data_IF_672527464803
#
_entry.id   IF_672527464803
#
_cell.length_a   1.000
_cell.length_b   1.000
_cell.length_c   1.000
_cell.angle_alpha   90.00
_cell.angle_beta   90.00
_cell.angle_gamma   90.00
#
_symmetry.space_group_name_H-M   'P 1'
#
loop_
_entity.id
_entity.type
_entity.pdbx_description
1 polymer ?
#
# COMPACT_ATOMS: atom_id res chain seq x y z
N UNK A 1 8.88 4.50 12.40
CA UNK A 1 7.80 5.08 12.00
C UNK A 1 7.39 6.13 12.93
N UNK A 2 7.70 7.20 13.36
CA UNK A 2 7.33 7.93 14.52
C UNK A 2 5.40 7.77 14.40
N UNK A 3 4.74 7.82 14.21
CA UNK A 3 3.39 7.73 14.38
C UNK A 3 2.90 7.04 15.49
N UNK A 4 3.40 5.59 15.93
CA UNK A 4 2.99 4.85 16.77
C UNK A 4 3.72 5.68 18.06
N UNK A 5 4.97 6.32 17.95
CA UNK A 5 5.78 6.99 19.35
C UNK A 5 4.92 8.06 19.73
N UNK A 6 4.15 8.96 18.71
CA UNK A 6 3.61 9.90 19.26
C UNK A 6 2.35 10.28 19.30
N UNK A 7 1.91 8.54 19.73
CA UNK A 7 0.63 8.32 19.67
C UNK A 7 0.22 7.67 21.24
N UNK A 8 1.68 6.95 21.50
CA UNK A 8 2.26 6.59 23.04
C UNK A 8 2.43 7.47 23.98
N UNK A 9 3.04 8.89 22.89
CA UNK A 9 3.21 10.02 24.21
C UNK A 9 1.84 10.93 24.22
N UNK A 10 1.07 10.83 23.95
CA UNK A 10 -0.50 11.36 23.65
C UNK A 10 -0.19 12.33 22.86
N UNK A 11 0.19 12.87 21.88
CA UNK A 11 0.49 13.39 20.50
C UNK A 11 -1.00 13.52 20.04
N UNK A 12 -1.57 12.77 20.19
CA UNK A 12 -2.95 12.47 19.12
C UNK A 12 -2.87 11.48 18.74
N UNK A 13 -4.03 10.68 17.89
CA UNK A 13 -4.62 9.58 17.30
C UNK A 13 -4.68 9.34 15.79
N UNK A 14 -4.32 7.98 15.75
CA UNK A 14 -4.72 7.86 14.14
C UNK A 14 -5.72 7.70 13.65
N UNK A 15 -5.85 8.86 12.81
CA UNK A 15 -6.97 8.81 11.97
C UNK A 15 -7.20 8.03 11.08
N UNK A 16 -8.39 7.26 10.40
CA UNK A 16 -8.56 6.76 8.87
C UNK A 16 -7.96 6.65 8.11
N UNK A 17 -7.06 8.04 7.94
CA UNK A 17 -6.54 7.72 6.53
C UNK A 17 -4.62 7.58 6.95
N UNK A 18 -4.46 7.02 8.25
CA UNK A 18 -3.40 6.68 8.74
C UNK A 18 -2.14 7.73 9.36
N UNK A 19 -2.63 8.91 9.11
CA UNK A 19 -1.94 9.74 10.06
C UNK A 19 -2.25 10.10 11.17
N UNK A 20 -1.26 10.65 12.40
CA UNK A 20 -1.43 11.53 13.53
C UNK A 20 -2.14 12.18 13.23
N UNK A 21 -4.12 12.48 13.98
CA UNK A 21 -4.24 13.94 14.47
C UNK A 21 -4.03 14.34 15.71
N UNK A 22 -3.30 15.43 15.64
CA UNK A 22 -3.06 15.83 17.16
C UNK A 22 -4.37 16.89 17.37
N UNK A 23 -4.63 16.99 18.72
CA UNK A 23 -6.11 17.66 19.34
C UNK A 23 -5.88 18.83 19.04
N UNK A 24 -5.32 20.00 19.05
CA UNK A 24 -5.29 21.38 18.18
C UNK A 24 -5.09 21.13 16.96
N UNK A 25 -3.42 20.68 16.34
CA UNK A 25 -2.75 21.15 15.00
C UNK A 25 -3.71 20.29 13.97
N UNK A 26 -4.53 19.53 14.13
CA UNK A 26 -4.68 18.23 13.10
C UNK A 26 -3.93 17.23 13.02
N UNK A 27 -3.75 16.67 11.63
CA UNK A 27 -2.97 16.39 10.87
C UNK A 27 -1.49 16.95 10.69
N UNK A 28 -1.49 18.37 10.31
CA UNK A 28 -0.63 19.43 9.59
C UNK A 28 0.79 19.58 11.20
N UNK A 29 1.32 18.18 10.92
CA UNK A 29 2.14 18.12 12.52
C UNK A 29 3.31 17.51 11.49
N UNK A 30 4.70 17.73 12.23
CA UNK A 30 5.75 16.92 11.74
C UNK A 30 6.49 15.99 12.86
N UNK A 31 6.48 14.96 12.88
CA UNK A 31 6.70 14.31 14.03
C UNK A 31 8.23 13.89 13.83
N UNK A 32 9.18 14.07 14.99
CA UNK A 32 10.62 13.77 15.34
C UNK A 32 10.68 12.90 16.35
N UNK A 33 11.74 12.05 16.56
CA UNK A 33 11.89 11.07 18.03
C UNK A 33 13.53 11.29 18.19
N UNK A 34 13.48 11.27 19.45
CA UNK A 34 14.87 11.78 20.32
C UNK A 34 14.91 10.43 21.13
N UNK A 35 16.00 9.54 21.02
CA UNK A 35 16.38 8.36 21.55
C UNK A 35 17.38 9.38 22.78
N UNK A 36 17.00 8.91 24.04
CA UNK A 36 18.01 9.54 25.10
C UNK A 36 17.98 8.21 25.92
N UNK A 37 19.37 8.47 27.03
CA UNK A 37 20.50 7.65 27.74
C UNK A 37 19.81 7.83 29.17
N UNK A 38 18.45 8.66 29.20
CA UNK A 38 18.06 8.97 30.74
C UNK A 38 16.97 8.88 31.01
N UNK A 39 16.27 8.49 32.21
CA UNK A 39 14.96 8.52 32.99
C UNK A 39 13.98 9.50 32.93
N UNK A 40 12.77 9.11 32.04
CA UNK A 40 11.98 10.15 31.93
C UNK A 40 10.95 10.10 33.45
N UNK A 41 11.40 10.89 34.10
CA UNK A 41 10.27 11.35 35.37
C UNK A 41 8.72 11.13 35.84
N UNK A 42 8.33 11.75 34.49
CA UNK A 42 7.01 11.59 34.02
C UNK A 42 6.90 11.33 32.88
N UNK A 43 6.26 10.39 32.50
CA UNK A 43 6.06 9.75 31.40
C UNK A 43 4.45 10.16 30.47
N UNK A 44 4.32 10.78 29.58
CA UNK A 44 2.91 10.65 28.91
C UNK A 44 2.22 10.36 28.66
N UNK A 45 0.84 10.24 28.68
CA UNK A 45 -0.17 8.81 28.42
C UNK A 45 -0.75 8.92 26.90
N UNK A 46 -0.68 7.93 26.48
CA UNK A 46 -2.15 8.17 25.49
C UNK A 46 -3.50 8.94 25.85
N UNK A 47 -3.81 9.93 24.93
CA UNK A 47 -5.19 10.52 24.99
C UNK A 47 -6.44 9.63 25.16
N UNK A 48 -7.28 9.45 25.65
CA UNK A 48 -8.37 8.71 25.93
C UNK A 48 -9.37 8.74 24.69
N UNK A 49 -9.38 9.74 23.91
CA UNK A 49 -10.32 9.82 22.90
C UNK A 49 -9.89 9.83 21.18
N UNK A 50 -10.10 9.59 20.14
CA UNK A 50 -9.90 9.88 18.56
C UNK A 50 -10.13 11.53 18.13
N UNK A 51 -9.33 12.60 17.74
CA UNK A 51 -10.00 13.48 17.26
C UNK A 51 -10.34 13.28 15.66
N UNK A 52 -10.21 12.21 15.09
CA UNK A 52 -11.03 12.18 14.25
C UNK A 52 -12.23 12.24 14.38
N UNK A 53 -12.80 12.95 12.94
CA UNK A 53 -14.54 13.13 13.25
C UNK A 53 -15.28 12.24 12.15
N UNK A 54 -14.02 10.77 11.95
CA UNK A 54 -15.00 10.17 10.68
C UNK A 54 -15.78 11.08 9.51
N UNK A 55 -15.49 11.66 9.08
CA UNK A 55 -16.02 13.04 8.20
C UNK A 55 -15.97 12.01 6.48
N UNK A 56 -15.28 10.68 6.25
CA UNK A 56 -14.63 10.11 5.02
C UNK A 56 -14.44 11.46 4.15
N UNK A 57 -13.69 12.41 4.20
CA UNK A 57 -13.14 13.52 3.65
C UNK A 57 -11.82 12.85 2.62
N UNK A 58 -11.19 12.23 3.78
CA UNK A 58 -9.98 11.54 3.08
C UNK A 58 -10.46 10.38 1.92
N UNK A 59 -11.49 9.26 2.35
CA UNK A 59 -11.72 8.64 1.33
C UNK A 59 -12.15 9.13 0.25
N UNK A 60 -13.07 10.03 0.35
CA UNK A 60 -13.90 10.76 -0.93
C UNK A 60 -12.71 11.62 -1.59
N UNK A 61 -11.90 11.74 -1.20
CA UNK A 61 -10.45 12.99 -2.16
C UNK A 61 -9.28 11.36 -2.42
N UNK A 62 -8.85 10.54 -1.73
CA UNK A 62 -7.93 9.57 -2.14
C UNK A 62 -7.99 9.19 -3.66
N UNK A 63 -6.99 9.39 -4.54
CA UNK A 63 -7.43 9.17 -5.85
C UNK A 63 -6.87 7.71 -6.30
N UNK A 64 -5.82 7.13 -5.38
CA UNK A 64 -6.23 5.32 -5.55
C UNK A 64 -7.01 4.65 -4.97
N UNK A 65 -7.74 4.92 -3.91
CA UNK A 65 -8.93 4.35 -3.50
C UNK A 65 -8.37 4.03 -2.23
N UNK A 66 -7.01 4.11 -1.81
CA UNK A 66 -6.46 3.81 -0.58
C UNK A 66 -6.75 3.15 0.63
N UNK A 67 -7.61 4.24 0.97
CA UNK A 67 -8.71 4.88 1.69
C UNK A 67 -9.65 4.36 1.99
N UNK A 68 -10.45 3.05 2.63
CA UNK A 68 -11.78 2.45 2.68
C UNK A 68 -12.16 2.80 4.12
N UNK A 69 -14.03 3.33 3.69
CA UNK A 69 -14.55 4.53 4.53
C UNK A 69 -14.59 2.94 5.82
N UNK A 70 -14.39 1.54 5.36
CA UNK A 70 -15.08 0.32 6.36
C UNK A 70 -13.31 0.63 7.37
N UNK A 71 -12.22 1.49 7.19
CA UNK A 71 -10.93 1.39 7.68
C UNK A 71 -10.18 0.96 7.47
N UNK A 72 -10.13 0.09 5.94
CA UNK A 72 -9.18 -0.60 5.30
C UNK A 72 -8.42 0.47 5.27
N UNK A 73 -6.64 0.00 5.02
CA UNK A 73 -5.53 0.86 4.12
C UNK A 73 -5.21 -0.29 3.77
N UNK A 74 -5.22 0.20 1.87
CA UNK A 74 -4.76 -1.01 0.84
C UNK A 74 -3.19 0.20 0.78
N UNK A 75 -1.61 -0.27 1.54
CA UNK A 75 -0.63 0.11 1.50
C UNK A 75 0.02 0.05 -0.10
N UNK A 76 -0.25 -0.63 -0.43
CA UNK A 76 0.39 -0.80 -2.05
C UNK A 76 -0.15 -0.20 -2.87
N UNK A 77 -0.92 0.38 -3.52
CA UNK A 77 -2.06 1.53 -3.91
C UNK A 77 -1.39 2.68 -3.31
N UNK A 78 -1.33 3.01 -1.87
CA UNK A 78 -0.97 4.46 -1.68
C UNK A 78 0.66 4.71 -1.71
N UNK A 79 1.54 3.48 -1.57
CA UNK A 79 3.01 3.56 -1.83
C UNK A 79 3.15 3.42 -3.54
N UNK A 80 2.80 2.69 -4.19
CA UNK A 80 2.75 2.90 -5.44
C UNK A 80 2.29 4.03 -6.36
N UNK A 81 1.64 5.14 -5.59
CA UNK A 81 0.87 6.47 -6.40
C UNK A 81 2.00 7.58 -5.41
N UNK A 82 1.48 7.68 -3.97
CA UNK A 82 2.00 8.60 -3.40
C UNK A 82 3.72 8.79 -3.63
N UNK A 83 4.46 7.90 -2.91
CA UNK A 83 5.95 7.57 -3.32
C UNK A 83 6.75 7.37 -4.21
N UNK A 84 6.06 7.64 -5.41
CA UNK A 84 6.56 7.23 -7.02
C UNK A 84 7.69 8.15 -7.31
N UNK A 85 8.14 8.92 -6.06
CA UNK A 85 9.60 9.62 -6.45
C UNK A 85 10.63 9.08 -5.16
N UNK A 86 9.88 8.04 -5.00
CA UNK A 86 11.06 7.23 -3.81
C UNK A 86 11.55 6.14 -3.98
N UNK A 87 12.29 5.13 -3.40
CA UNK A 87 13.07 4.13 -3.36
C UNK A 87 12.32 3.09 -4.81
N UNK A 88 11.26 2.19 -4.38
CA UNK A 88 10.11 1.86 -5.28
C UNK A 88 9.61 2.41 -6.24
N UNK A 89 9.51 4.09 -6.52
CA UNK A 89 9.17 4.43 -7.78
C UNK A 89 10.59 4.29 -8.62
N UNK A 90 11.79 4.61 -8.10
CA UNK A 90 12.89 4.90 -8.57
C UNK A 90 13.11 3.61 -9.24
N UNK A 91 13.19 2.39 -8.80
CA UNK A 91 13.63 1.16 -9.09
C UNK A 91 12.63 0.39 -10.41
N UNK A 92 11.50 0.98 -10.60
CA UNK A 92 10.18 0.60 -11.18
C UNK A 92 10.95 1.82 -12.58
N UNK A 93 11.36 3.48 -12.62
CA UNK A 93 12.25 3.95 -13.56
C UNK A 93 13.36 3.53 -14.47
N UNK A 94 14.57 2.94 -13.12
CA UNK A 94 15.74 2.29 -13.67
C UNK A 94 15.30 1.03 -14.39
N UNK A 95 14.37 0.38 -14.03
CA UNK A 95 13.95 -1.12 -14.79
C UNK A 95 13.25 -0.45 -16.39
N UNK A 96 12.59 0.31 -16.38
CA UNK A 96 11.76 0.82 -17.79
C UNK A 96 13.02 1.36 -19.11
N UNK A 97 14.29 2.30 -17.69
CA UNK A 97 15.49 2.50 -18.44
C UNK A 97 16.15 1.31 -19.65
N UNK A 98 16.06 0.18 -18.47
CA UNK A 98 16.97 -0.99 -18.87
C UNK A 98 16.25 -1.69 -19.86
N UNK A 99 15.05 -2.05 -19.78
CA UNK A 99 13.81 -2.25 -20.59
C UNK A 99 13.97 -1.70 -22.20
N UNK A 100 14.31 -0.34 -22.19
CA UNK A 100 14.31 0.18 -23.68
C UNK A 100 14.89 0.05 -24.61
N UNK A 101 14.73 -0.45 -25.49
CA UNK A 101 15.04 -0.88 -26.27
C UNK A 101 16.17 0.17 -27.19
N UNK A 102 15.78 1.53 -27.43
CA UNK A 102 16.57 2.87 -27.05
C UNK A 102 15.69 4.16 -26.87
N UNK A 103 16.58 5.43 -27.09
CA UNK A 103 15.76 6.29 -26.71
C UNK A 103 14.27 6.65 -26.72
N UNK A 104 13.93 6.69 -27.78
CA UNK A 104 12.35 6.20 -28.59
C UNK A 104 11.45 5.92 -27.99
N UNK A 105 11.54 4.19 -27.59
CA UNK A 105 11.24 3.10 -26.73
C UNK A 105 11.01 4.15 -25.41
N UNK A 106 11.80 4.15 -24.54
CA UNK A 106 12.10 4.87 -23.50
C UNK A 106 10.87 6.42 -23.53
N UNK A 107 11.20 6.85 -24.07
CA UNK A 107 9.97 8.19 -24.02
C UNK A 107 8.73 7.69 -24.11
N UNK A 108 8.26 6.92 -25.22
CA UNK A 108 7.00 6.30 -24.82
C UNK A 108 6.86 5.74 -23.76
N UNK A 109 7.52 5.11 -23.25
CA UNK A 109 7.40 4.04 -21.66
C UNK A 109 7.33 5.65 -20.52
N UNK A 110 8.16 6.31 -20.53
CA UNK A 110 8.74 7.38 -19.04
C UNK A 110 8.46 9.03 -20.18
N UNK A 111 7.83 9.96 -19.91
CA UNK A 111 7.46 11.50 -20.31
C UNK A 111 8.68 12.05 -19.73
N UNK A 112 8.65 13.16 -20.64
CA UNK A 112 10.11 14.21 -20.53
C UNK A 112 9.38 14.89 -18.79
N UNK A 113 8.38 15.01 -18.30
CA UNK A 113 7.99 15.15 -17.33
C UNK A 113 8.20 14.26 -15.85
N UNK A 114 8.18 13.38 -16.35
CA UNK A 114 8.26 11.84 -15.45
C UNK A 114 9.90 12.13 -14.97
N UNK A 115 10.63 12.05 -15.79
CA UNK A 115 11.87 12.43 -16.31
C UNK A 115 12.59 13.26 -15.30
N UNK A 116 11.86 14.56 -15.22
CA UNK A 116 12.10 15.81 -14.83
C UNK A 116 11.70 15.58 -13.08
N UNK A 117 10.74 15.10 -13.11
CA UNK A 117 10.31 14.47 -11.41
C UNK A 117 11.17 13.76 -11.08
N UNK A 118 11.97 12.89 -11.47
CA UNK A 118 12.79 12.22 -10.67
C UNK A 118 13.90 12.32 -10.68
N UNK A 119 14.50 13.56 -11.72
CA UNK A 119 15.55 14.29 -11.60
C UNK A 119 15.88 15.48 -10.74
N UNK A 120 14.73 15.80 -10.43
CA UNK A 120 14.65 16.68 -9.25
C UNK A 120 14.33 16.18 -8.17
N UNK A 121 13.93 15.13 -7.72
CA UNK A 121 13.66 14.18 -6.59
C UNK A 121 14.67 13.62 -6.23
N UNK A 122 15.66 12.91 -7.10
CA UNK A 122 17.46 12.57 -6.37
C UNK A 122 18.09 13.73 -6.28
N UNK A 123 17.96 15.31 -6.89
CA UNK A 123 18.61 16.50 -7.04
C UNK A 123 18.14 16.61 -5.29
N UNK A 124 16.81 17.24 -5.25
CA UNK A 124 16.77 18.13 -3.54
C UNK A 124 15.76 17.06 -2.97
N UNK A 125 15.53 15.55 -2.80
CA UNK A 125 14.48 14.91 -1.82
C UNK A 125 13.84 14.54 -2.65
N UNK A 126 13.04 13.22 -2.04
CA UNK A 126 11.90 12.59 -2.36
C UNK A 126 10.85 12.92 -2.27
N UNK A 127 9.73 13.61 -3.44
CA UNK A 127 8.99 14.37 -3.03
C UNK A 127 7.27 13.37 -3.20
N UNK A 128 6.13 13.63 -2.44
CA UNK A 128 4.65 13.01 -2.56
C UNK A 128 4.07 13.74 -3.45
N UNK A 129 3.73 12.49 -4.44
CA UNK A 129 2.33 12.92 -5.56
C UNK A 129 0.89 13.72 -5.10
N UNK A 130 0.31 12.65 -3.67
CA UNK A 130 -0.56 13.36 -3.02
C UNK A 130 -0.60 13.16 -1.57
N UNK A 131 -0.91 14.57 -1.67
CA UNK A 131 -0.83 14.59 0.25
C UNK A 131 -2.98 15.14 0.32
N UNK A 132 -3.27 14.57 -0.56
CA UNK A 132 -4.77 14.89 -0.55
C UNK A 132 -5.77 14.38 0.76
N UNK A 133 -5.35 13.41 1.49
CA UNK A 133 -5.85 13.27 2.55
C UNK A 133 -5.66 14.11 3.49
N UNK A 134 -4.52 14.29 3.45
CA UNK A 134 -3.85 15.76 4.74
C UNK A 134 -4.91 16.92 4.35
N UNK A 135 -4.79 17.34 3.21
CA UNK A 135 -5.41 18.76 2.77
C UNK A 135 -6.75 18.82 3.14
N UNK A 136 -7.16 17.87 3.00
CA UNK A 136 -9.10 17.70 3.13
C UNK A 136 -9.35 17.55 4.26
N UNK A 137 -8.30 17.46 5.51
CA UNK A 137 -8.80 16.84 6.89
C UNK A 137 -8.97 17.48 7.45
N UNK A 138 -10.78 18.40 8.28
CA UNK A 138 -10.48 19.43 9.19
C UNK A 138 -10.64 19.50 10.33
N UNK A 139 -10.34 18.08 10.99
CA UNK A 139 -9.65 17.78 12.47
C UNK A 139 -8.60 18.76 13.21
N UNK A 140 -8.67 19.02 13.89
CA UNK A 140 -7.77 19.62 15.28
C UNK A 140 -8.61 20.99 15.29
N UNK A 141 -8.53 21.61 16.41
CA UNK A 141 -8.88 23.05 16.94
C UNK A 141 -8.61 24.08 16.30
N UNK A 142 -7.42 24.34 16.13
CA UNK A 142 -6.99 25.08 15.27
C UNK A 142 -7.38 25.22 13.39
N UNK A 143 -7.75 24.37 12.95
CA UNK A 143 -8.34 24.55 11.88
C UNK A 143 -9.80 23.75 11.43
N UNK A 144 -10.78 23.21 12.45
CA UNK A 144 -11.52 23.02 11.86
C UNK A 144 -12.97 23.64 11.97
N UNK A 145 -12.85 25.37 12.11
CA UNK A 145 -13.74 26.13 12.30
C UNK A 145 -13.90 26.54 10.88
N UNK A 146 -13.78 26.98 9.77
CA UNK A 146 -13.95 26.85 8.60
C UNK A 146 -14.84 26.06 8.59
N UNK A 147 -14.57 24.27 8.34
CA UNK A 147 -15.39 23.18 8.19
C UNK A 147 -16.85 23.50 9.05
N UNK A 148 -16.78 23.82 10.43
CA UNK A 148 -17.97 24.00 10.76
C UNK A 148 -19.02 25.42 10.47
N UNK A 149 -18.25 26.06 10.02
CA UNK A 149 -18.67 27.81 9.24
C UNK A 149 -19.64 27.14 8.47
N UNK A 150 -18.86 26.38 7.14
CA UNK A 150 -19.69 26.12 6.17
C UNK A 150 -18.85 25.02 5.63
N UNK A 151 -20.02 23.63 5.39
CA UNK A 151 -19.37 22.35 5.33
C UNK A 151 -19.16 22.75 3.60
N UNK A 152 -20.55 23.03 3.13
CA UNK A 152 -20.61 23.58 1.39
C UNK A 152 -19.36 23.85 0.55
N UNK A 153 -19.23 25.18 1.23
CA UNK A 153 -17.66 25.61 1.15
C UNK A 153 -16.36 24.66 1.35
N UNK A 154 -15.77 23.83 2.26
CA UNK A 154 -14.73 22.93 2.06
C UNK A 154 -14.87 22.18 1.20
N UNK A 155 -16.61 21.72 1.05
CA UNK A 155 -16.46 20.58 0.12
C UNK A 155 -15.94 20.91 -1.56
N UNK A 156 -16.53 22.58 -1.68
CA UNK A 156 -15.90 23.01 -3.28
C UNK A 156 -15.19 23.46 -3.54
N UNK A 157 -14.63 23.99 -1.83
CA UNK A 157 -13.32 24.99 -2.78
C UNK A 157 -11.84 24.14 -2.20
N UNK A 158 -11.93 23.02 -1.10
CA UNK A 158 -10.92 21.96 -0.99
C UNK A 158 -11.02 20.59 -1.45
N UNK A 159 -12.16 19.82 -1.30
CA UNK A 159 -12.11 18.40 -1.46
C UNK A 159 -12.53 18.65 -2.96
N UNK A 160 -13.47 19.19 -3.90
CA UNK A 160 -14.35 18.76 -5.16
C UNK A 160 -12.59 18.95 -5.56
N UNK A 161 -11.68 20.42 -6.31
CA UNK A 161 -10.93 20.56 -6.90
C UNK A 161 -9.70 19.33 -6.75
N UNK A 162 -9.73 19.58 -5.73
CA UNK A 162 -8.58 17.55 -5.58
C UNK A 162 -9.10 16.53 -6.40
N UNK A 163 -10.13 15.92 -6.41
CA UNK A 163 -11.29 15.24 -7.29
C UNK A 163 -11.34 15.23 -8.79
N UNK A 164 -11.65 16.54 -8.86
CA UNK A 164 -11.65 17.06 -10.65
C UNK A 164 -9.88 17.22 -10.92
N UNK A 165 -8.86 17.62 -10.33
CA UNK A 165 -7.65 18.10 -11.12
C UNK A 165 -7.45 16.77 -11.71
N UNK A 166 -7.39 17.36 -13.26
CA UNK A 166 -5.99 16.10 -13.89
C UNK A 166 -4.68 16.35 -13.95
N UNK A 167 -4.77 15.03 -13.45
CA UNK A 167 -3.24 14.42 -13.06
C UNK A 167 -3.24 12.70 -13.72
N UNK A 168 -1.76 12.71 -13.47
CA UNK A 168 -1.00 10.84 -13.75
C UNK A 168 -1.35 10.07 -12.51
N UNK A 169 -2.55 9.06 -12.42
CA UNK A 169 -2.41 8.12 -11.20
C UNK A 169 -1.76 6.98 -11.96
N UNK A 170 -0.70 6.77 -10.70
CA UNK A 170 0.39 5.24 -11.01
C UNK A 170 -0.43 4.28 -10.55
N UNK A 171 -0.80 2.96 -10.73
CA UNK A 171 -1.45 2.19 -10.53
C UNK A 171 -0.36 0.68 -10.59
N UNK A 172 -0.58 -0.43 -10.42
CA UNK A 172 0.08 -1.67 -10.60
C UNK A 172 -1.00 -2.37 -11.77
N UNK A 173 -0.96 -3.24 -12.30
CA UNK A 173 -1.63 -4.06 -13.80
C UNK A 173 -2.75 -4.62 -12.23
N UNK A 174 -3.81 -4.67 -12.35
CA UNK A 174 -4.80 -5.76 -11.76
C UNK A 174 -5.18 -4.99 -10.75
N UNK A 175 -4.92 -4.06 -10.51
CA UNK A 175 -5.16 -3.39 -8.82
C UNK A 175 -6.83 -2.80 -8.50
N UNK A 176 -7.31 -2.88 -7.56
CA UNK A 176 -8.22 -2.35 -6.77
C UNK A 176 -8.05 -1.08 -6.48
N UNK A 177 -6.50 -0.02 -6.70
CA UNK A 177 -6.62 1.03 -7.27
C UNK A 177 -6.90 1.52 -8.61
N UNK A 178 -6.86 0.48 -9.64
CA UNK A 178 -6.82 0.58 -11.04
C UNK A 178 -8.74 0.82 -11.00
N UNK A 179 -9.38 0.00 -10.88
CA UNK A 179 -10.68 -0.13 -10.47
C UNK A 179 -11.59 1.20 -9.81
N UNK A 180 -10.44 2.00 -8.95
CA UNK A 180 -11.35 2.67 -8.39
C UNK A 180 -11.11 3.83 -8.45
N UNK A 181 -9.99 4.30 -9.33
CA UNK A 181 -9.54 5.62 -10.30
C UNK A 181 -10.42 5.44 -11.37
N UNK A 182 -10.75 4.46 -12.22
CA UNK A 182 -11.70 4.49 -13.53
C UNK A 182 -12.69 4.52 -13.15
N UNK A 183 -12.98 4.14 -12.15
CA UNK A 183 -14.66 4.31 -11.27
C UNK A 183 -15.04 5.91 -10.71
N UNK A 184 -14.10 6.43 -9.99
CA UNK A 184 -14.49 7.54 -9.10
C UNK A 184 -13.89 8.85 -10.05
N UNK A 185 -12.71 8.98 -10.90
CA UNK A 185 -12.20 10.26 -11.13
C UNK A 185 -11.74 10.14 -12.58
N UNK A 186 -12.84 10.47 -13.63
CA UNK A 186 -12.68 10.49 -14.98
C UNK A 186 -11.97 11.74 -15.63
N UNK A 187 -11.13 12.36 -15.04
CA UNK A 187 -10.27 13.12 -15.27
C UNK A 187 -9.09 13.03 -14.67
N UNK A 188 -8.89 12.18 -14.09
CA UNK A 188 -7.65 10.96 -13.97
C UNK A 188 -6.99 10.14 -14.57
N UNK A 189 -5.85 10.62 -15.59
CA UNK A 189 -5.02 9.78 -16.51
C UNK A 189 -4.68 8.37 -15.88
N UNK A 190 -4.87 7.27 -16.03
CA UNK A 190 -4.07 6.20 -15.40
C UNK A 190 -2.99 5.66 -16.12
N UNK A 191 -1.42 5.51 -15.10
CA UNK A 191 -0.68 5.06 -16.11
C UNK A 191 -0.13 4.20 -14.68
N UNK A 192 -0.56 2.77 -15.94
CA UNK A 192 0.44 1.55 -15.25
C UNK A 192 2.27 1.73 -15.15
N UNK A 193 2.57 1.03 -13.94
CA UNK A 193 3.81 0.97 -13.20
C UNK A 193 4.00 -0.83 -12.75
N UNK A 194 5.46 -0.98 -12.58
CA UNK A 194 5.71 -2.16 -12.64
C UNK A 194 5.66 -2.24 -10.50
N UNK A 195 5.46 -3.52 -10.07
CA UNK A 195 5.18 -3.66 -8.57
C UNK A 195 6.94 -3.64 -7.81
N UNK A 196 7.00 -2.28 -7.38
CA UNK A 196 8.22 -2.79 -6.44
C UNK A 196 8.46 -3.13 -5.63
N UNK A 197 7.16 -3.81 -4.82
CA UNK A 197 7.57 -4.61 -3.76
C UNK A 197 7.65 -5.76 -3.67
N UNK A 198 8.79 -6.26 -3.91
CA UNK A 198 9.60 -7.34 -4.27
C UNK A 198 10.11 -8.43 -3.22
N UNK A 199 9.52 -9.33 -2.49
CA UNK A 199 10.37 -9.99 -1.66
C UNK A 199 11.70 -10.83 -1.85
N UNK A 200 12.40 -10.31 -1.10
CA UNK A 200 14.05 -11.49 -1.21
C UNK A 200 13.78 -12.75 -0.52
N UNK A 201 12.93 -13.07 0.54
CA UNK A 201 13.05 -13.70 1.31
C UNK A 201 11.86 -14.44 1.89
N UNK A 202 11.58 -15.23 2.25
CA UNK A 202 10.02 -16.22 2.23
C UNK A 202 9.52 -15.57 3.66
N UNK A 203 9.82 -14.70 4.94
CA UNK A 203 9.94 -13.62 5.95
C UNK A 203 8.94 -13.09 5.36
N UNK A 204 9.74 -12.28 4.23
CA UNK A 204 9.18 -10.73 3.96
C UNK A 204 7.98 -10.82 2.93
N UNK A 205 8.07 -11.84 2.12
CA UNK A 205 6.85 -12.35 1.41
C UNK A 205 5.63 -12.62 2.56
N UNK A 206 6.06 -13.28 3.70
CA UNK A 206 4.74 -13.97 4.24
C UNK A 206 3.99 -12.42 5.07
N UNK A 207 5.02 -11.43 5.63
CA UNK A 207 4.40 -10.49 6.34
C UNK A 207 4.46 -9.29 5.54
N UNK A 208 4.68 -9.35 4.08
CA UNK A 208 4.39 -8.22 3.08
C UNK A 208 2.94 -8.63 2.61
N UNK A 209 2.20 -10.06 1.97
CA UNK A 209 1.27 -10.35 1.96
C UNK A 209 0.12 -9.39 2.49
N UNK A 210 -0.16 -9.30 3.51
CA UNK A 210 -1.59 -8.16 3.94
C UNK A 210 -1.57 -6.88 3.49
N UNK A 211 -0.37 -5.83 2.83
CA UNK A 211 0.34 -4.98 2.93
C UNK A 211 0.07 -4.83 0.85
N UNK A 212 0.32 -5.70 0.48
CA UNK A 212 -0.18 -6.13 -1.09
C UNK A 212 -1.45 -6.70 -1.59
N UNK A 213 -1.97 -7.15 -0.50
CA UNK A 213 -3.48 -7.50 -1.02
C UNK A 213 -4.67 -6.72 -1.67
N UNK A 214 -5.62 -7.30 -2.34
CA UNK A 214 -6.08 -6.37 -3.00
C UNK A 214 -7.75 -7.22 -2.57
N UNK A 215 -8.25 -6.58 -1.83
CA UNK A 215 -9.43 -7.32 -1.16
C UNK A 215 -10.93 -6.84 -2.16
N UNK A 216 -11.08 -6.37 -3.25
CA UNK A 216 -12.19 -6.42 -4.10
C UNK A 216 -11.75 -7.54 -5.16
N UNK A 217 -10.46 -7.98 -5.05
CA UNK A 217 -10.22 -8.74 -6.41
C UNK A 217 -10.24 -10.82 -5.37
N UNK A 218 -10.04 -10.68 -4.28
CA UNK A 218 -10.33 -11.85 -3.12
C UNK A 218 -11.85 -11.86 -3.45
N UNK A 219 -12.85 -11.33 -3.46
CA UNK A 219 -14.10 -11.43 -3.76
C UNK A 219 -14.79 -12.64 -4.00
N UNK A 220 -15.26 -13.34 -3.19
CA UNK A 220 -15.71 -14.99 -3.20
C UNK A 220 -15.06 -16.02 -3.05
N UNK A 221 -14.16 -15.39 -3.00
CA UNK A 221 -12.40 -16.07 -2.22
C UNK A 221 -12.89 -16.68 -0.59
N UNK A 222 -13.31 -17.97 -0.57
CA UNK A 222 -12.96 -18.49 1.08
C UNK A 222 -12.46 -19.60 1.02
N UNK A 223 -10.75 -19.37 1.40
CA UNK A 223 -10.14 -20.58 1.14
C UNK A 223 -8.77 -20.17 2.58
N UNK A 224 -8.52 -21.47 3.02
CA UNK A 224 -7.41 -21.73 3.95
C UNK A 224 -6.13 -22.47 2.99
N UNK A 225 -4.97 -21.41 2.82
CA UNK A 225 -3.53 -22.08 2.22
C UNK A 225 -2.76 -22.24 3.19
N UNK A 226 -2.10 -23.40 3.56
CA UNK A 226 -1.10 -23.65 3.99
C UNK A 226 0.25 -23.84 3.11
N UNK A 227 1.18 -23.17 3.72
CA UNK A 227 2.42 -23.29 2.95
C UNK A 227 4.16 -24.01 3.85
N UNK A 228 4.57 -24.73 3.08
CA UNK A 228 5.74 -24.90 3.50
C UNK A 228 6.69 -24.92 2.80
N UNK A 229 7.90 -23.93 3.29
CA UNK A 229 8.82 -23.36 2.42
C UNK A 229 10.03 -24.56 2.93
N UNK A 230 10.58 -25.11 2.12
CA UNK A 230 11.88 -25.87 2.46
C UNK A 230 13.73 -25.35 1.68
N UNK A 231 14.37 -25.75 1.71
CA UNK A 231 15.46 -25.53 1.32
C UNK A 231 16.47 -24.11 2.38
N UNK A 232 16.88 -23.47 1.71
CA UNK A 232 17.65 -22.09 2.51
C UNK A 232 16.65 -21.73 3.56
N UNK A 233 15.34 -21.01 3.47
CA UNK A 233 14.77 -20.56 4.96
C UNK A 233 13.54 -21.83 4.29
N UNK A 234 13.62 -22.27 5.90
CA UNK A 234 12.20 -23.68 6.34
C UNK A 234 11.28 -22.73 7.13
N UNK A 235 10.15 -22.93 6.86
CA UNK A 235 9.01 -22.19 7.34
C UNK A 235 7.67 -22.84 7.13
N UNK A 236 7.14 -22.62 7.85
CA UNK A 236 5.32 -23.22 7.80
C UNK A 236 4.40 -21.95 8.13
N UNK A 237 3.72 -21.97 7.07
CA UNK A 237 2.31 -20.78 7.36
C UNK A 237 1.40 -21.15 7.46
N UNK A 238 0.09 -20.76 8.07
CA UNK A 238 -1.20 -20.57 7.06
C UNK A 238 -1.81 -18.94 6.63
N UNK A 239 -2.32 -19.03 5.56
CA UNK A 239 -2.91 -17.98 5.15
C UNK A 239 -4.38 -18.07 5.22
N UNK A 240 -4.99 -17.35 5.54
CA UNK A 240 -6.78 -17.27 5.14
C UNK A 240 -7.25 -16.18 4.87
N UNK A 241 -8.08 -16.34 3.53
CA UNK A 241 -8.71 -15.56 3.02
C UNK A 241 -9.79 -16.50 2.90
N UNK A 242 -11.10 -14.75 3.44
CA UNK A 242 -12.30 -15.19 3.73
C UNK A 242 -12.78 -13.47 3.86
N UNK A 243 -13.78 -13.15 3.22
CA UNK A 243 -14.61 -12.29 3.38
C UNK A 243 -13.92 -10.48 2.49
N UNK A 244 -13.46 -10.59 2.14
CA UNK A 244 -12.16 -9.94 1.28
C UNK A 244 -11.16 -9.22 2.24
N UNK A 245 -10.84 -10.54 3.37
CA UNK A 245 -9.78 -10.00 4.29
C UNK A 245 -8.88 -11.01 4.06
N UNK A 246 -7.82 -10.68 4.30
CA UNK A 246 -6.50 -11.72 4.65
C UNK A 246 -5.80 -12.00 5.89
N UNK A 247 -5.59 -12.86 6.37
CA UNK A 247 -4.38 -13.07 8.10
C UNK A 247 -3.54 -14.34 7.44
N UNK A 248 -2.59 -13.65 7.88
CA UNK A 248 -1.19 -14.96 7.99
C UNK A 248 -1.01 -14.87 9.28
N UNK A 249 -0.34 -16.62 9.84
CA UNK A 249 -0.31 -16.87 10.80
C UNK A 249 1.24 -18.05 10.59
N UNK A 250 1.97 -18.28 11.65
CA UNK A 250 3.00 -19.10 11.65
C UNK A 250 2.42 -20.58 11.96
N UNK A 251 3.11 -21.13 11.07
CA UNK A 251 2.80 -22.74 11.19
C UNK A 251 1.42 -23.43 10.56
N UNK A 252 1.17 -24.39 10.39
CA UNK A 252 -0.09 -25.23 10.12
C UNK A 252 -1.01 -25.01 11.00
N UNK A 253 -2.44 -24.25 10.26
CA UNK A 253 -3.52 -24.21 11.84
C UNK A 253 -4.82 -24.43 10.79
N UNK A 254 -5.40 -25.39 11.62
CA UNK A 254 -6.49 -25.78 10.61
C UNK A 254 -6.86 -26.69 9.39
N UNK A 255 -7.51 -26.95 8.74
CA UNK A 255 -7.35 -27.96 7.38
C UNK A 255 -7.34 -26.61 6.08
N UNK A 256 -6.27 -26.78 5.05
CA UNK A 256 -5.94 -26.17 4.40
C UNK A 256 -7.22 -26.57 2.85
N UNK A 257 -7.61 -25.98 2.45
CA UNK A 257 -8.17 -25.84 1.37
C UNK A 257 -7.14 -26.04 -0.03
N UNK A 258 -6.16 -25.54 0.67
CA UNK A 258 -4.79 -25.85 -0.80
C UNK A 258 -3.29 -25.86 0.23
N UNK A 259 -2.49 -26.91 0.20
CA UNK A 259 -1.11 -26.95 0.56
C UNK A 259 -0.27 -27.26 -0.10
N UNK A 260 0.77 -25.89 -0.15
CA UNK A 260 1.73 -25.59 -1.25
C UNK A 260 3.05 -26.52 -0.22
N UNK A 261 3.60 -26.69 -0.84
CA UNK A 261 5.39 -27.21 -0.77
C UNK A 261 5.94 -26.21 -1.65
N UNK A 262 6.90 -25.51 -1.19
CA UNK A 262 7.88 -25.09 -2.22
C UNK A 262 9.43 -24.88 -1.91
N UNK A 263 10.17 -24.86 -2.50
CA UNK A 263 11.48 -24.62 -2.29
C UNK A 263 11.72 -23.18 -1.84
N UNK A 264 12.19 -22.72 -0.95
CA UNK A 264 12.51 -20.73 -0.79
C UNK A 264 12.77 -20.20 -1.78
N UNK A 265 13.77 -21.16 -2.67
CA UNK A 265 14.71 -19.69 -3.25
C UNK A 265 13.86 -19.86 -4.79
N UNK A 266 13.07 -21.00 -5.28
CA UNK A 266 12.51 -21.31 -6.63
C UNK A 266 11.39 -20.54 -5.99
N UNK A 267 10.23 -20.44 -4.76
CA UNK A 267 9.11 -19.79 -4.81
C UNK A 267 9.77 -18.04 -4.97
N UNK A 268 10.19 -17.95 -4.02
CA UNK A 268 10.92 -16.50 -4.42
C UNK A 268 11.21 -15.72 -5.86
N UNK A 269 12.42 -16.76 -6.26
CA UNK A 269 12.57 -16.14 -7.85
C UNK A 269 11.05 -16.72 -8.55
N UNK A 270 10.26 -16.93 -8.16
CA UNK A 270 8.94 -16.86 -9.58
C UNK A 270 8.31 -15.78 -8.76
N UNK A 271 8.03 -15.29 -7.75
CA UNK A 271 7.53 -13.81 -7.36
C UNK A 271 8.00 -13.08 -7.92
N UNK A 272 9.35 -12.83 -8.07
CA UNK A 272 10.02 -11.85 -9.31
C UNK A 272 10.51 -11.99 -10.82
N UNK A 273 9.86 -12.99 -10.96
CA UNK A 273 9.14 -13.11 -12.73
C UNK A 273 10.50 -13.66 -12.76
N UNK A 274 11.72 -14.10 -12.12
CA UNK A 274 13.53 -14.43 -12.52
C UNK A 274 13.41 -16.25 -12.80
N UNK A 275 11.77 -16.84 -12.75
CA UNK A 275 12.05 -18.26 -12.34
C UNK A 275 10.28 -18.53 -13.18
N UNK A 276 10.01 -19.50 -13.92
CA UNK A 276 9.08 -20.01 -14.36
C UNK A 276 8.83 -21.03 -13.69
N UNK A 277 7.16 -20.88 -13.17
CA UNK A 277 6.09 -21.50 -12.30
C UNK A 277 6.22 -23.29 -12.94
N UNK A 278 5.52 -22.98 -14.49
CA UNK A 278 6.18 -24.46 -14.60
C UNK A 278 6.82 -24.95 -14.84
N UNK A 279 8.04 -24.68 -15.32
CA UNK A 279 9.23 -25.50 -15.13
C UNK A 279 9.28 -25.78 -13.34
N UNK A 280 8.85 -25.35 -12.23
CA UNK A 280 9.10 -25.50 -11.05
C UNK A 280 8.24 -26.81 -10.68
N UNK A 281 6.89 -26.36 -11.57
CA UNK A 281 6.04 -27.67 -10.87
C UNK A 281 7.10 -29.09 -11.80
N UNK A 282 7.33 -28.87 -12.95
CA UNK A 282 7.84 -29.98 -13.52
C UNK A 282 8.81 -30.62 -13.22
N UNK A 283 9.95 -29.67 -12.33
CA UNK A 283 10.64 -30.31 -10.96
C UNK A 283 10.76 -30.91 -9.89
N UNK A 284 9.46 -30.51 -9.74
CA UNK A 284 8.55 -31.15 -7.81
C UNK A 284 9.28 -30.18 -7.27
N UNK A 285 9.82 -29.39 -7.26
CA UNK A 285 10.17 -28.12 -6.70
C UNK A 285 9.46 -27.24 -6.10
N UNK A 286 8.21 -27.99 -6.79
CA UNK A 286 7.03 -26.57 -5.98
C UNK A 286 5.48 -27.85 -6.08
N UNK A 287 5.31 -28.33 -5.09
CA UNK A 287 4.20 -29.30 -4.88
C UNK A 287 2.73 -29.09 -4.59
N UNK A 288 1.74 -29.13 -5.27
CA UNK A 288 0.49 -28.62 -4.38
C UNK A 288 -0.31 -30.00 -4.28
N UNK A 289 -1.04 -29.68 -2.99
CA UNK A 289 -1.77 -30.85 -2.48
C UNK A 289 -3.23 -30.73 -2.34
N UNK A 290 -3.88 -30.10 -3.53
CA UNK A 290 -5.40 -30.02 -3.59
C UNK A 290 -5.71 -29.40 -5.10
N UNK A 291 -6.52 -28.31 -5.09
CA UNK A 291 -7.40 -27.85 -6.64
C UNK A 291 -6.11 -26.76 -6.93
N UNK A 292 -5.42 -26.98 -8.21
CA UNK A 292 -4.78 -26.00 -8.79
C UNK A 292 -5.90 -24.09 -9.28
N UNK A 293 -6.75 -24.70 -9.20
CA UNK A 293 -7.79 -23.57 -9.62
C UNK A 293 -8.09 -22.50 -8.00
N UNK A 294 -7.66 -23.30 -7.09
CA UNK A 294 -7.13 -22.21 -5.68
C UNK A 294 -5.63 -21.19 -6.02
N UNK A 295 -4.51 -22.27 -6.34
CA UNK A 295 -3.54 -21.59 -6.62
C UNK A 295 -3.70 -20.09 -7.14
N UNK A 296 -4.39 -20.26 -8.49
CA UNK A 296 -4.63 -19.05 -9.66
C UNK A 296 -5.43 -17.88 -9.21
N UNK A 297 -6.65 -18.45 -7.89
CA UNK A 297 -7.60 -17.76 -7.54
C UNK A 297 -6.51 -17.18 -6.67
N UNK A 298 -6.13 -17.18 -5.37
CA UNK A 298 -4.81 -16.77 -4.90
C UNK A 298 -4.32 -15.94 -5.17
N UNK A 299 -3.53 -16.11 -6.56
CA UNK A 299 -2.53 -15.42 -7.05
C UNK A 299 -3.08 -14.11 -7.56
N UNK A 300 -4.22 -14.13 -8.18
CA UNK A 300 -5.19 -13.10 -8.46
C UNK A 300 -5.77 -11.33 -7.39
N UNK A 301 -5.42 -12.58 -6.02
CA UNK A 301 -5.73 -11.79 -5.15
C UNK A 301 -4.24 -10.58 -4.90
N UNK A 302 -3.50 -10.46 -5.56
CA UNK A 302 -2.21 -9.60 -5.75
C UNK A 302 -2.10 -8.93 -6.79
N UNK A 303 -1.19 -7.54 -7.05
CA UNK A 303 -1.08 -7.12 -8.15
C UNK A 303 0.14 -7.88 -8.64
N UNK A 304 0.29 -7.97 -10.14
CA UNK A 304 0.78 -8.38 -10.98
C UNK A 304 2.30 -7.35 -11.93
#
# INVERSE_FOLDING_TARGET
SHKPVAVAAGLGMMGIHRNVIHEKFGNFILLGTILLDAEVSDPSQPIDYNPCLECKLCVAACPVGAISPEGHFNFSACYTHNYREFMGGFTDWVEQVADSRNARDYRSRVSDAESASMWQSLSYGANYKSAYCLAVCPAGEDVIGPFLADRKTHLNEIVRPLQEKEETIYVTNNSDAEVSVAKRFPNKKIKHVGNSLRPKTVEVFLNGMPHVFQPGKSAGLSATFHFTFTGSEQRQATVVIQEQKISVTEGHVGEPSLHITADSETWIGFLRKEKNVVWALLRRTIRLDGPLRLLVAFGKCFPQ
#
